data_IF_910727498961
#
_entry.id   IF_910727498961
#
_cell.length_a   1.000
_cell.length_b   1.000
_cell.length_c   1.000
_cell.angle_alpha   90.00
_cell.angle_beta   90.00
_cell.angle_gamma   90.00
#
_symmetry.space_group_name_H-M   'P 1'
#
loop_
_entity.id
_entity.type
_entity.pdbx_description
1 polymer ?
#
# COMPACT_ATOMS: atom_id res chain seq x y z
N UNK A 1 -25.50 -38.25 24.34
CA UNK A 1 -24.05 -37.87 24.54
C UNK A 1 -23.85 -36.87 23.18
N UNK A 2 -23.78 -35.63 23.17
CA UNK A 2 -23.12 -34.54 21.79
C UNK A 2 -22.54 -35.70 20.76
N UNK A 3 -23.57 -35.42 19.49
CA UNK A 3 -22.93 -35.28 18.25
C UNK A 3 -22.24 -33.73 18.19
N UNK A 4 -21.18 -33.69 17.87
CA UNK A 4 -20.21 -32.62 17.41
C UNK A 4 -20.97 -31.95 16.11
N UNK A 5 -21.15 -30.28 16.03
CA UNK A 5 -21.09 -30.00 15.06
C UNK A 5 -20.38 -30.06 13.91
N UNK A 6 -21.19 -30.56 13.16
CA UNK A 6 -21.06 -30.93 11.47
C UNK A 6 -20.09 -29.84 11.42
N UNK A 7 -18.83 -30.06 10.81
CA UNK A 7 -17.96 -28.86 10.11
C UNK A 7 -18.68 -29.08 8.42
N UNK A 8 -19.22 -28.00 8.02
CA UNK A 8 -19.75 -27.51 7.00
C UNK A 8 -18.78 -27.52 6.15
N UNK A 9 -17.97 -27.88 5.70
CA UNK A 9 -16.96 -27.26 4.82
C UNK A 9 -17.84 -26.58 3.46
N UNK A 10 -18.09 -25.31 3.61
CA UNK A 10 -18.36 -24.30 2.72
C UNK A 10 -17.87 -24.61 1.47
N UNK A 11 -18.40 -24.14 0.24
CA UNK A 11 -17.80 -24.56 -1.05
C UNK A 11 -16.81 -23.41 -1.09
N UNK A 12 -15.71 -23.39 -2.02
CA UNK A 12 -15.09 -22.10 -1.95
C UNK A 12 -15.63 -21.63 -3.54
N UNK A 13 -14.88 -20.13 -3.75
CA UNK A 13 -15.15 -19.17 -4.81
C UNK A 13 -16.25 -19.51 -5.80
N UNK A 14 -17.44 -19.86 -5.51
CA UNK A 14 -18.08 -20.16 -7.22
C UNK A 14 -19.16 -19.33 -7.29
N UNK A 15 -19.27 -18.74 -8.60
CA UNK A 15 -20.23 -17.22 -9.03
C UNK A 15 -21.26 -17.81 -8.62
N UNK A 16 -21.92 -16.08 -7.89
CA UNK A 16 -23.20 -16.23 -7.91
C UNK A 16 -24.47 -16.96 -8.53
N UNK A 17 -25.40 -18.02 -7.63
CA UNK A 17 -26.53 -17.39 -8.41
C UNK A 17 -27.61 -17.11 -6.56
N UNK A 18 -28.01 -15.84 -7.26
CA UNK A 18 -29.20 -15.53 -6.43
C UNK A 18 -29.24 -16.24 -4.49
N UNK A 19 -28.45 -15.82 -3.79
CA UNK A 19 -29.04 -16.17 -1.95
C UNK A 19 -29.64 -15.56 -1.70
N UNK A 20 -30.75 -15.87 -1.36
CA UNK A 20 -32.09 -15.68 -0.79
C UNK A 20 -31.58 -14.86 0.68
N UNK A 21 -32.28 -14.26 1.20
CA UNK A 21 -31.83 -12.85 2.04
C UNK A 21 -32.74 -13.32 3.45
N UNK A 22 -32.52 -14.19 3.37
CA UNK A 22 -32.78 -15.29 4.48
C UNK A 22 -31.59 -15.82 5.88
N UNK A 23 -30.02 -16.10 4.64
CA UNK A 23 -29.07 -15.66 5.48
C UNK A 23 -28.54 -15.30 6.15
N UNK A 24 -29.04 -13.80 5.82
CA UNK A 24 -28.41 -12.72 6.81
C UNK A 24 -28.83 -12.65 8.04
N UNK A 25 -30.06 -12.55 7.40
CA UNK A 25 -31.20 -12.71 8.97
C UNK A 25 -30.87 -13.70 9.75
N UNK A 26 -30.53 -15.28 9.52
CA UNK A 26 -30.33 -16.07 10.29
C UNK A 26 -28.58 -16.49 10.56
N UNK A 27 -28.14 -15.64 10.02
CA UNK A 27 -26.37 -15.59 10.98
C UNK A 27 -25.38 -14.48 11.19
N UNK A 28 -26.30 -13.02 11.12
CA UNK A 28 -26.11 -11.76 10.86
C UNK A 28 -24.60 -11.26 11.41
N UNK A 29 -23.97 -12.31 12.48
CA UNK A 29 -22.29 -12.34 13.13
C UNK A 29 -21.53 -12.27 11.92
N UNK A 30 -21.96 -13.36 11.52
CA UNK A 30 -20.79 -14.19 10.19
C UNK A 30 -20.98 -13.10 8.97
N UNK A 31 -22.35 -12.56 8.49
CA UNK A 31 -21.77 -11.96 7.24
C UNK A 31 -21.55 -10.47 7.83
N UNK A 32 -21.73 -10.32 8.59
CA UNK A 32 -21.22 -8.58 9.18
C UNK A 32 -19.19 -9.25 9.01
N UNK A 33 -18.78 -10.30 9.40
CA UNK A 33 -17.28 -10.57 9.61
C UNK A 33 -16.90 -10.67 8.49
N UNK A 34 -18.06 -11.62 7.33
CA UNK A 34 -17.22 -11.55 5.73
C UNK A 34 -17.59 -9.96 5.31
N UNK A 35 -18.29 -9.39 5.22
CA UNK A 35 -18.47 -8.24 4.84
C UNK A 35 -17.51 -7.38 5.10
N UNK A 36 -16.88 -7.37 6.61
CA UNK A 36 -16.11 -6.53 7.10
C UNK A 36 -14.62 -7.31 6.37
N UNK A 37 -14.35 -8.31 6.51
CA UNK A 37 -13.37 -9.04 5.49
C UNK A 37 -13.31 -8.05 3.66
N UNK A 38 -14.10 -8.24 3.34
CA UNK A 38 -14.51 -7.90 1.70
C UNK A 38 -14.00 -6.37 2.28
N UNK A 39 -14.12 -5.75 2.82
CA UNK A 39 -14.43 -4.38 2.60
C UNK A 39 -12.50 -4.37 2.84
N UNK A 40 -11.66 -4.89 4.42
CA UNK A 40 -10.53 -4.76 4.16
C UNK A 40 -9.85 -5.44 2.98
N UNK A 41 -10.51 -6.10 2.19
CA UNK A 41 -9.34 -6.51 1.20
C UNK A 41 -9.33 -5.70 -0.13
N UNK A 42 -10.59 -4.97 -0.05
CA UNK A 42 -11.23 -3.89 -1.17
C UNK A 42 -10.11 -2.45 -0.74
N UNK A 43 -10.11 -2.32 0.76
CA UNK A 43 -9.07 -1.42 1.17
C UNK A 43 -7.68 -1.50 1.09
N UNK A 44 -7.18 -2.70 1.12
CA UNK A 44 -5.75 -2.98 0.74
C UNK A 44 -6.00 -3.08 -0.90
N UNK A 45 -6.84 -3.29 -1.48
CA UNK A 45 -6.53 -3.50 -2.84
C UNK A 45 -6.17 -1.64 -3.90
N UNK A 46 -7.13 -0.81 -3.19
CA UNK A 46 -6.92 0.64 -3.24
C UNK A 46 -5.42 0.90 -2.77
N UNK A 47 -4.83 0.82 -1.82
CA UNK A 47 -3.96 1.17 -1.20
C UNK A 47 -2.31 0.86 -1.77
N UNK A 48 -2.63 1.11 -3.13
CA UNK A 48 -1.66 0.73 -4.14
C UNK A 48 -0.14 1.52 -4.22
N UNK A 49 0.06 2.75 -3.73
CA UNK A 49 1.39 3.37 -3.53
C UNK A 49 2.17 3.22 -2.47
N UNK A 50 3.31 2.55 -2.53
CA UNK A 50 4.12 2.61 -1.63
C UNK A 50 4.62 3.66 -1.40
N UNK A 51 5.37 4.47 -0.11
CA UNK A 51 5.73 5.34 0.93
C UNK A 51 6.71 4.65 1.51
N UNK A 52 7.74 6.02 1.12
CA UNK A 52 8.81 6.04 1.81
C UNK A 52 8.82 7.30 2.51
N UNK A 53 9.43 7.62 3.54
CA UNK A 53 8.90 8.11 4.55
C UNK A 53 10.69 8.91 4.97
N UNK A 54 10.95 9.96 4.38
CA UNK A 54 12.59 10.61 5.14
C UNK A 54 12.26 12.26 4.83
N UNK A 55 13.55 12.57 4.32
CA UNK A 55 13.19 14.02 3.64
C UNK A 55 12.08 14.53 2.39
N UNK A 56 12.44 15.71 2.67
CA UNK A 56 11.55 16.89 1.39
C UNK A 56 11.86 16.13 0.09
N UNK A 57 11.21 16.27 -0.72
CA UNK A 57 11.68 16.13 -2.22
C UNK A 57 11.56 17.09 -3.42
N UNK A 58 11.53 17.66 -4.18
CA UNK A 58 10.63 18.38 -4.83
C UNK A 58 10.89 17.78 -6.51
N UNK A 59 9.79 17.68 -7.47
CA UNK A 59 9.50 17.89 -8.68
C UNK A 59 11.19 18.08 -9.76
N UNK A 60 11.58 17.60 -10.37
CA UNK A 60 12.74 18.12 -11.44
C UNK A 60 13.97 17.90 -10.80
N UNK A 61 14.00 17.54 -9.58
CA UNK A 61 15.26 16.99 -8.99
C UNK A 61 15.67 15.51 -8.90
N UNK A 62 16.80 15.00 -9.09
CA UNK A 62 17.74 14.10 -8.66
C UNK A 62 17.22 14.19 -7.01
N UNK A 63 17.31 12.20 -6.88
CA UNK A 63 17.21 12.78 -5.32
C UNK A 63 18.13 11.05 -5.04
N UNK A 64 19.12 11.00 -4.49
CA UNK A 64 19.85 9.89 -3.94
C UNK A 64 19.52 9.09 -2.35
N UNK A 65 19.07 7.67 -2.26
CA UNK A 65 18.92 7.03 -1.48
C UNK A 65 19.51 5.96 -0.69
N UNK A 66 19.75 5.96 0.23
CA UNK A 66 20.39 4.47 0.60
C UNK A 66 19.46 3.85 1.62
N UNK A 67 18.85 2.45 0.97
CA UNK A 67 18.04 1.68 1.55
C UNK A 67 19.05 0.63 2.51
N UNK A 68 18.86 0.71 3.60
CA UNK A 68 19.64 0.00 4.77
C UNK A 68 18.56 -1.45 5.28
N UNK A 69 17.36 -0.23 5.82
CA UNK A 69 15.88 -1.35 6.51
C UNK A 69 15.73 -2.16 5.39
N UNK A 70 15.18 -3.23 5.79
CA UNK A 70 14.89 -4.57 5.31
C UNK A 70 13.50 -4.26 4.44
N UNK A 71 12.64 -3.44 5.40
CA UNK A 71 10.99 -3.21 4.79
C UNK A 71 11.20 -2.19 3.52
N UNK A 72 12.55 -1.23 3.63
CA UNK A 72 12.56 -1.02 2.40
C UNK A 72 13.32 -1.46 1.16
N UNK A 73 14.28 -1.90 1.16
CA UNK A 73 14.62 -2.94 0.57
C UNK A 73 13.40 -4.01 -0.14
N UNK A 74 12.67 -4.92 1.27
CA UNK A 74 11.52 -5.49 0.09
C UNK A 74 10.49 -4.46 -0.17
N UNK A 75 10.36 -3.30 -0.21
CA UNK A 75 9.77 -2.25 -1.18
C UNK A 75 10.20 -1.94 -2.23
N UNK A 76 11.30 -1.36 -2.56
CA UNK A 76 12.58 -1.57 -3.77
C UNK A 76 12.16 -2.51 -4.20
N UNK A 77 12.52 -3.80 -3.98
CA UNK A 77 12.28 -4.80 -5.21
C UNK A 77 11.00 -4.97 -5.76
N UNK A 78 9.74 -4.93 -4.89
CA UNK A 78 8.22 -4.90 -5.36
C UNK A 78 8.13 -3.81 -6.73
N UNK A 79 8.96 -2.72 -6.35
CA UNK A 79 8.93 -1.22 -7.22
C UNK A 79 9.68 -1.83 -8.36
N UNK A 80 10.32 -2.34 -8.34
CA UNK A 80 11.20 -2.64 -9.54
C UNK A 80 10.61 -4.18 -10.14
N UNK A 81 9.61 -4.79 -9.95
CA UNK A 81 8.77 -5.91 -10.58
C UNK A 81 7.47 -5.20 -11.41
N UNK A 82 7.54 -3.92 -11.48
CA UNK A 82 6.65 -3.19 -12.35
C UNK A 82 6.89 -2.32 -13.33
N UNK A 83 6.56 -2.01 -14.35
CA UNK A 83 6.87 -1.55 -15.41
C UNK A 83 7.33 -0.55 -15.58
N UNK A 84 7.00 0.64 -14.77
CA UNK A 84 6.87 2.03 -14.23
C UNK A 84 7.64 2.15 -12.79
N UNK A 85 9.10 1.61 -12.02
CA UNK A 85 9.52 1.28 -10.90
C UNK A 85 9.18 2.94 -10.01
N UNK A 86 8.30 2.81 -9.48
CA UNK A 86 8.24 4.18 -8.65
C UNK A 86 7.57 4.49 -7.20
N UNK A 87 8.08 4.95 -6.47
CA UNK A 87 7.47 5.31 -4.97
C UNK A 87 6.82 6.66 -4.74
N UNK A 88 5.95 6.86 -3.24
CA UNK A 88 5.90 7.97 -3.30
C UNK A 88 7.05 8.54 -2.37
N UNK A 89 7.18 9.82 -1.88
CA UNK A 89 8.38 9.77 -0.93
C UNK A 89 7.62 11.63 -0.09
N UNK A 90 7.37 10.99 1.31
CA UNK A 90 7.17 11.99 2.10
C UNK A 90 7.88 12.41 3.13
N UNK A 91 7.46 13.75 3.40
CA UNK A 91 8.56 14.27 4.63
C UNK A 91 8.19 13.35 6.00
N UNK A 92 8.77 13.33 7.06
CA UNK A 92 8.30 12.83 8.29
C UNK A 92 7.62 13.76 8.94
N UNK A 93 6.69 13.19 9.78
CA UNK A 93 5.97 14.71 10.85
C UNK A 93 6.90 14.59 12.07
N UNK A 94 6.92 16.58 11.99
CA UNK A 94 7.47 16.52 13.33
C UNK A 94 6.01 16.47 14.75
N UNK A 95 5.98 15.59 15.61
CA UNK A 95 5.07 16.07 16.60
C UNK A 95 4.37 17.72 16.73
N UNK A 96 2.89 17.59 16.38
CA UNK A 96 2.74 18.82 16.28
C UNK A 96 2.46 19.35 14.64
N UNK A 97 2.80 18.78 13.62
CA UNK A 97 2.35 19.35 12.63
C UNK A 97 1.68 18.89 11.66
N UNK A 98 0.54 19.66 11.14
CA UNK A 98 -0.52 19.29 10.46
C UNK A 98 -0.35 18.99 8.92
N UNK A 99 0.63 19.20 8.23
CA UNK A 99 0.64 18.63 6.93
C UNK A 99 2.09 17.65 6.44
N UNK A 100 1.39 16.63 6.76
CA UNK A 100 2.82 15.51 6.08
C UNK A 100 2.21 14.57 5.14
N UNK A 101 0.70 15.13 4.91
CA UNK A 101 -0.08 14.48 3.75
C UNK A 101 0.52 14.70 2.20
N UNK A 102 1.75 15.61 2.27
CA UNK A 102 2.19 15.80 0.59
C UNK A 102 3.63 15.31 0.75
N UNK A 103 3.44 14.93 -0.41
CA UNK A 103 5.32 14.25 -1.00
C UNK A 103 5.02 14.09 -2.83
N UNK A 104 6.02 13.81 -3.00
CA UNK A 104 6.48 13.85 -4.34
C UNK A 104 6.97 12.28 -4.90
N UNK A 105 5.95 12.08 -6.44
CA UNK A 105 6.62 10.93 -6.86
C UNK A 105 7.76 10.65 -7.09
N UNK A 106 8.52 9.55 -6.88
CA UNK A 106 9.64 9.24 -7.05
C UNK A 106 10.05 8.04 -8.17
N UNK A 107 10.49 8.51 -9.27
CA UNK A 107 10.76 7.42 -10.57
C UNK A 107 11.77 6.99 -10.55
N UNK A 108 12.24 5.93 -10.12
CA UNK A 108 13.44 4.86 -9.84
C UNK A 108 14.52 4.91 -11.22
N UNK A 109 15.90 5.74 -11.36
CA UNK A 109 16.19 5.70 -12.70
C UNK A 109 17.42 4.72 -12.36
N UNK A 110 18.09 4.80 -11.27
CA UNK A 110 18.93 3.29 -11.10
C UNK A 110 18.69 2.76 -9.95
N UNK A 111 19.51 1.43 -9.59
CA UNK A 111 19.68 0.71 -8.06
C UNK A 111 21.15 -0.08 -8.62
N UNK A 112 21.99 0.69 -7.31
CA UNK A 112 23.35 -0.03 -7.14
C UNK A 112 22.93 -1.28 -6.14
N UNK A 113 23.10 -2.53 -6.11
CA UNK A 113 22.88 -3.44 -4.83
C UNK A 113 24.37 -3.78 -4.58
N UNK A 114 24.57 -3.51 -3.38
CA UNK A 114 25.78 -3.72 -2.22
C UNK A 114 25.67 -5.03 -1.76
N UNK A 115 27.33 -5.57 -1.50
CA UNK A 115 27.13 -6.95 -0.93
C UNK A 115 26.28 -7.17 0.49
N UNK A 116 26.49 -6.44 0.98
CA UNK A 116 25.31 -6.87 2.50
C UNK A 116 23.75 -6.47 1.89
N UNK A 117 23.38 -6.52 0.43
CA UNK A 117 21.88 -6.23 0.57
C UNK A 117 21.59 -5.14 0.75
N UNK A 118 22.02 -3.99 1.14
CA UNK A 118 21.88 -3.00 0.90
C UNK A 118 21.75 -2.58 -0.36
N UNK A 119 21.14 -1.30 -0.83
CA UNK A 119 21.10 -0.72 -2.07
C UNK A 119 21.27 1.11 -2.06
N UNK A 120 22.17 1.44 -3.01
CA UNK A 120 22.25 2.51 -3.34
C UNK A 120 20.84 3.25 -4.47
N UNK A 121 20.32 4.03 -4.21
CA UNK A 121 19.10 4.08 -5.11
C UNK A 121 19.24 5.64 -5.48
N UNK A 122 19.01 6.19 -7.24
CA UNK A 122 19.31 6.78 -7.66
C UNK A 122 17.39 7.31 -8.05
N UNK A 123 16.74 8.29 -8.02
CA UNK A 123 15.49 8.63 -8.17
C UNK A 123 15.80 10.32 -8.90
N UNK A 124 14.37 10.54 -9.87
CA UNK A 124 13.86 11.51 -10.48
C UNK A 124 12.57 12.35 -9.83
N UNK A 125 12.35 12.89 -9.65
CA UNK A 125 11.30 13.80 -8.90
C UNK A 125 10.10 14.21 -10.04
N UNK A 126 9.05 13.67 -9.68
CA UNK A 126 8.46 13.37 -11.28
C UNK A 126 6.90 14.44 -10.39
N UNK A 127 5.87 14.26 -9.87
CA UNK A 127 4.98 15.16 -9.87
C UNK A 127 4.51 15.24 -8.27
N UNK A 128 3.64 15.79 -7.89
CA UNK A 128 3.61 16.39 -6.44
C UNK A 128 2.11 15.49 -5.80
N UNK A 129 2.23 14.87 -4.75
CA UNK A 129 0.48 14.10 -4.49
C UNK A 129 0.39 14.77 -3.31
N UNK A 130 -1.00 14.68 -2.98
CA UNK A 130 -1.56 14.01 -1.58
C UNK A 130 -1.77 12.75 -1.27
N UNK A 131 -1.82 12.29 0.21
CA UNK A 131 -2.30 11.13 0.56
C UNK A 131 -3.80 11.26 1.36
N UNK A 132 -4.16 10.82 0.57
CA UNK A 132 -6.08 10.59 0.93
C UNK A 132 -6.30 9.29 2.24
N UNK A 133 -5.28 8.13 1.89
CA UNK A 133 -5.79 7.20 2.70
C UNK A 133 -4.32 6.82 3.22
N UNK A 134 -3.81 6.17 4.20
CA UNK A 134 -2.71 5.32 5.08
C UNK A 134 -2.96 4.12 5.42
N UNK A 135 -2.06 3.69 5.17
CA UNK A 135 -1.92 1.65 5.44
C UNK A 135 -0.54 1.30 5.80
N UNK A 136 -0.23 0.51 6.13
CA UNK A 136 0.55 -0.48 6.62
C UNK A 136 0.80 -1.76 5.59
N UNK A 137 2.08 -2.17 4.64
CA UNK A 137 2.23 -3.18 4.16
C UNK A 137 3.28 -4.05 4.59
N UNK A 138 3.80 -4.98 5.01
CA UNK A 138 5.09 -5.24 5.49
C UNK A 138 6.51 -4.48 6.34
N UNK A 139 5.68 -3.65 7.01
CA UNK A 139 6.41 -2.61 7.84
C UNK A 139 6.32 -1.48 6.81
N UNK A 140 6.68 -1.49 5.86
CA UNK A 140 6.49 0.31 5.43
C UNK A 140 5.29 0.61 4.99
N UNK A 141 5.16 1.88 4.99
CA UNK A 141 3.91 2.56 4.44
C UNK A 141 3.30 2.62 2.94
N UNK A 142 1.69 2.39 2.69
CA UNK A 142 1.56 2.37 1.22
C UNK A 142 0.42 3.38 1.97
N UNK A 143 -0.20 3.99 0.41
CA UNK A 143 -1.06 5.06 0.69
C UNK A 143 -2.08 4.73 -1.06
N UNK A 144 -2.94 5.63 -0.44
CA UNK A 144 -4.03 5.87 -1.71
C UNK A 144 -3.70 7.71 -1.63
N UNK A 145 -3.46 7.73 -3.13
CA UNK A 145 -2.78 9.25 -3.36
C UNK A 145 -3.59 10.08 -4.28
N UNK A 146 -3.90 10.86 -4.31
CA UNK A 146 -4.46 12.38 -5.25
C UNK A 146 -3.12 12.85 -6.11
N UNK A 147 -3.02 12.74 -7.58
CA UNK A 147 -1.51 13.27 -7.56
C UNK A 147 -1.75 14.95 -8.56
N UNK A 148 -0.85 15.79 -8.31
CA UNK A 148 -1.02 16.72 -8.42
C UNK A 148 -1.06 16.76 -10.34
N UNK A 149 -1.77 17.49 -11.27
CA UNK A 149 -0.93 17.44 -12.77
C UNK A 149 -0.13 18.25 -12.91
N UNK A 150 1.13 18.37 -13.49
CA UNK A 150 1.79 18.96 -13.72
C UNK A 150 1.42 20.25 -14.42
N UNK A 151 1.21 21.59 -13.94
CA UNK A 151 1.14 22.95 -14.64
C UNK A 151 1.96 22.91 -15.82
N UNK A 152 1.19 23.42 -17.05
CA UNK A 152 1.65 23.53 -18.30
C UNK A 152 2.87 24.31 -18.29
#
# INVERSE_FOLDING_TARGET
>A
MQTGPSQLLLPGPARQPHYSGHYCQSYPLLYQERGAAIQEEERHARLNTPIFVSHLTFPGMPTFLHFFEPRYRLMLRRCLETPNPRFGMIMTSKTGSPNTDYGTILEIRSVQMLPDGRSMVETWGSTRFRILERGSLDGYMVGRIERYAPSA
#
